data_IF_167425260832
#
_entry.id   IF_167425260832
#
_cell.length_a   1.000
_cell.length_b   1.000
_cell.length_c   1.000
_cell.angle_alpha   90.00
_cell.angle_beta   90.00
_cell.angle_gamma   90.00
#
_symmetry.space_group_name_H-M   'P 1'
#
loop_
_entity.id
_entity.type
_entity.pdbx_description
1 polymer ?
#
# COMPACT_ATOMS: atom_id res chain seq x y z
N UNK A 1 2.64 2.32 16.68
CA UNK A 1 1.32 1.12 16.46
C UNK A 1 0.89 1.48 15.44
N UNK A 2 1.06 1.00 14.46
CA UNK A 2 -0.36 0.73 12.83
C UNK A 2 -1.39 -0.14 13.40
N UNK A 3 -2.49 0.56 13.44
CA UNK A 3 -3.71 0.20 14.02
C UNK A 3 -4.44 -0.60 12.87
N UNK A 4 -5.19 -1.73 12.48
CA UNK A 4 -5.84 -2.07 11.03
C UNK A 4 -7.54 -0.95 11.76
N UNK A 5 -7.87 -0.44 10.89
CA UNK A 5 -9.50 0.19 11.05
C UNK A 5 -9.64 -1.23 10.60
N UNK A 6 -11.17 -1.51 11.38
CA UNK A 6 -12.03 -1.98 11.52
C UNK A 6 -12.45 -2.39 9.62
N UNK A 7 -11.61 -1.95 8.71
CA UNK A 7 -11.85 -2.06 7.48
C UNK A 7 -10.84 -2.91 6.90
N UNK A 8 -11.18 -3.45 5.38
CA UNK A 8 -10.00 -4.35 4.84
C UNK A 8 -8.95 -2.84 4.23
N UNK A 9 -7.66 -3.65 4.88
CA UNK A 9 -6.47 -2.44 5.01
C UNK A 9 -5.27 -2.90 4.52
N UNK A 10 -4.36 -2.42 3.29
CA UNK A 10 -3.34 -2.47 3.41
C UNK A 10 -2.08 -2.20 3.48
N UNK A 11 -0.75 -2.07 4.03
CA UNK A 11 0.05 -1.83 4.29
C UNK A 11 0.81 -1.86 2.93
N UNK A 12 2.01 -0.26 2.38
CA UNK A 12 2.64 -0.24 1.41
C UNK A 12 3.75 0.47 1.45
N UNK A 13 5.04 0.12 0.44
CA UNK A 13 6.55 1.37 0.81
C UNK A 13 6.69 1.22 -1.24
N UNK A 14 6.80 2.41 -0.72
CA UNK A 14 7.28 2.39 -2.54
C UNK A 14 8.89 2.11 -2.32
N UNK A 15 9.57 0.84 -3.07
CA UNK A 15 10.61 0.42 -3.17
C UNK A 15 11.80 1.50 -4.20
N UNK A 16 11.96 2.33 -3.33
CA UNK A 16 13.08 3.65 -4.06
C UNK A 16 13.82 4.27 -2.59
N UNK A 17 14.93 4.78 -3.36
CA UNK A 17 15.89 5.44 -2.19
C UNK A 17 15.64 6.82 -2.87
N UNK A 18 14.71 7.25 -3.91
CA UNK A 18 14.40 8.79 -4.16
C UNK A 18 13.22 9.51 -3.58
N UNK A 19 13.70 10.93 -2.90
CA UNK A 19 12.51 11.58 -2.51
C UNK A 19 11.40 11.46 -3.57
N UNK A 20 10.07 12.09 -3.57
CA UNK A 20 9.04 11.72 -4.16
C UNK A 20 7.92 12.70 -3.53
N UNK A 21 6.79 13.12 -3.93
CA UNK A 21 5.73 13.72 -3.19
C UNK A 21 4.91 13.13 -2.79
N UNK A 22 4.47 12.74 -1.78
CA UNK A 22 3.40 11.99 -1.36
C UNK A 22 2.13 12.27 -2.05
N UNK A 23 1.72 13.24 -2.54
CA UNK A 23 1.00 13.42 -3.20
C UNK A 23 0.57 12.85 -4.39
N UNK A 24 1.95 12.94 -5.45
CA UNK A 24 2.03 12.64 -6.56
C UNK A 24 2.13 11.08 -6.79
N UNK A 25 2.32 10.42 -5.76
CA UNK A 25 2.07 9.03 -5.57
C UNK A 25 0.24 8.83 -5.19
N UNK A 26 -0.25 9.45 -4.39
CA UNK A 26 -1.72 8.64 -4.46
C UNK A 26 -2.55 9.41 -5.54
N UNK A 27 -2.01 10.67 -6.41
CA UNK A 27 -2.87 11.05 -7.50
C UNK A 27 -2.67 9.41 -8.67
N UNK A 28 -1.52 9.14 -8.50
CA UNK A 28 -1.27 8.01 -9.42
C UNK A 28 -1.59 7.19 -8.98
N UNK A 29 -1.75 6.16 -8.10
CA UNK A 29 -2.02 5.04 -7.67
C UNK A 29 -4.10 5.42 -7.76
N UNK A 30 -4.20 6.10 -7.43
CA UNK A 30 -5.72 6.81 -7.76
C UNK A 30 -6.51 6.60 -8.84
N UNK A 31 -5.35 7.04 -9.78
CA UNK A 31 -5.39 6.92 -11.15
C UNK A 31 -5.66 5.51 -11.75
N UNK A 32 -4.58 4.79 -11.50
CA UNK A 32 -4.00 3.58 -12.01
C UNK A 32 -5.36 2.44 -11.48
N UNK A 33 -5.81 2.71 -10.10
CA UNK A 33 -6.28 1.54 -9.10
C UNK A 33 -8.02 2.09 -9.57
N UNK A 34 -8.61 0.97 -10.35
CA UNK A 34 -9.67 1.27 -10.63
C UNK A 34 -10.45 0.40 -9.51
N UNK A 35 -10.99 0.54 -8.72
CA UNK A 35 -11.71 0.25 -7.46
C UNK A 35 -13.47 0.79 -7.86
N UNK A 36 -14.30 -0.74 -6.84
CA UNK A 36 -16.04 -0.43 -7.43
C UNK A 36 -15.79 0.72 -6.08
N UNK A 37 -15.35 0.95 -4.66
CA UNK A 37 -15.81 1.65 -3.98
C UNK A 37 -14.56 3.22 -3.86
N UNK A 38 -14.86 3.85 -3.21
CA UNK A 38 -13.66 4.51 -2.75
C UNK A 38 -12.60 3.75 -1.85
N UNK A 39 -11.10 4.46 -1.72
CA UNK A 39 -10.67 4.06 -0.55
C UNK A 39 -9.81 5.56 -0.55
N UNK A 40 -9.15 5.19 0.49
CA UNK A 40 -8.10 6.20 1.68
C UNK A 40 -6.63 5.97 1.21
N UNK A 41 -5.56 6.59 1.33
CA UNK A 41 -4.41 6.33 0.82
C UNK A 41 -3.73 7.37 2.20
N UNK A 42 -3.15 6.72 3.14
CA UNK A 42 -2.53 7.53 4.66
C UNK A 42 -1.80 7.26 4.63
N UNK A 43 -0.52 8.71 4.99
CA UNK A 43 0.63 8.29 5.32
C UNK A 43 1.15 8.00 6.89
N UNK A 44 1.69 6.83 7.38
CA UNK A 44 1.92 6.15 8.17
C UNK A 44 3.46 6.13 9.17
N UNK A 45 4.16 6.53 8.57
CA UNK A 45 5.77 6.97 8.16
C UNK A 45 6.04 7.23 7.29
N UNK A 46 7.89 7.30 6.86
CA UNK A 46 8.20 7.53 5.84
C UNK A 46 8.76 6.99 5.01
N UNK A 47 7.65 7.09 3.34
CA UNK A 47 7.87 6.09 2.92
C UNK A 47 6.73 4.74 2.87
N UNK A 48 6.01 4.90 4.01
CA UNK A 48 5.08 3.80 4.51
C UNK A 48 3.61 4.41 4.73
N UNK A 49 2.64 3.87 3.92
CA UNK A 49 1.26 4.26 4.28
C UNK A 49 0.44 2.89 4.15
N UNK A 50 -0.83 3.09 4.80
CA UNK A 50 -2.01 2.47 5.01
C UNK A 50 -2.70 2.65 3.13
N UNK A 51 -3.36 2.05 2.80
CA UNK A 51 -4.35 1.70 1.99
C UNK A 51 -5.90 0.95 2.59
N UNK A 52 -6.56 1.77 2.98
CA UNK A 52 -7.96 1.98 3.62
C UNK A 52 -9.23 1.47 2.57
N UNK A 53 -9.86 0.57 2.10
CA UNK A 53 -10.86 -0.09 1.45
C UNK A 53 -12.20 -0.02 2.09
N UNK A 54 -13.33 0.20 1.68
CA UNK A 54 -14.78 -0.02 1.73
C UNK A 54 -14.97 -1.79 1.75
N UNK A 55 -13.76 -2.29 0.55
CA UNK A 55 -14.65 -3.48 0.37
C UNK A 55 -13.61 -4.44 0.32
N UNK A 56 -13.66 -5.74 0.71
CA UNK A 56 -12.54 -6.57 0.50
C UNK A 56 -12.33 -7.05 -0.62
N UNK A 57 -13.43 -7.39 -1.87
CA UNK A 57 -12.69 -7.51 -3.10
C UNK A 57 -12.21 -6.45 -3.90
N UNK A 58 -12.15 -5.10 -3.16
CA UNK A 58 -11.13 -4.01 -3.89
C UNK A 58 -9.66 -4.05 -3.78
N UNK A 59 -9.74 -4.66 -2.29
CA UNK A 59 -8.24 -4.95 -1.59
C UNK A 59 -8.19 -5.75 -2.24
N UNK A 60 -8.57 -6.95 -2.68
CA UNK A 60 -8.16 -7.94 -3.68
C UNK A 60 -7.30 -7.90 -5.18
N UNK A 61 -8.77 -7.07 -5.70
CA UNK A 61 -7.91 -7.13 -6.85
C UNK A 61 -7.09 -5.86 -6.92
N UNK A 62 -6.34 -5.20 -5.81
CA UNK A 62 -5.14 -4.82 -5.61
C UNK A 62 -4.31 -5.68 -6.12
N UNK A 63 -4.76 -6.57 -4.83
CA UNK A 63 -2.87 -7.59 -4.24
C UNK A 63 -3.19 -8.70 -5.84
N UNK A 64 -4.10 -9.23 -6.76
CA UNK A 64 -4.15 -9.97 -7.88
C UNK A 64 -3.00 -8.93 -9.23
N UNK A 65 -3.59 -7.89 -9.12
CA UNK A 65 -3.23 -6.84 -10.07
C UNK A 65 -1.49 -6.50 -9.95
N UNK A 66 -0.70 -7.20 -8.50
CA UNK A 66 0.59 -6.75 -8.21
C UNK A 66 1.49 -7.43 -9.63
N UNK A 67 2.52 -6.89 -10.17
CA UNK A 67 3.43 -5.52 -9.66
C UNK A 67 2.93 -4.44 -9.52
N UNK A 68 2.53 -3.49 -8.99
CA UNK A 68 2.05 -2.20 -9.41
C UNK A 68 3.80 -1.32 -8.81
N UNK A 69 3.91 -0.43 -9.93
CA UNK A 69 4.90 0.71 -9.76
C UNK A 69 4.36 2.15 -10.04
N UNK A 70 5.42 2.85 -9.23
CA UNK A 70 5.84 4.08 -8.98
C UNK A 70 6.94 4.82 -9.64
N UNK A 71 6.85 6.11 -10.94
CA UNK A 71 7.62 6.06 -11.07
C UNK A 71 9.14 4.97 -11.13
N UNK A 72 8.98 3.83 -11.81
CA UNK A 72 10.11 2.71 -12.46
C UNK A 72 10.22 1.96 -11.10
N UNK A 73 9.54 2.22 -9.97
CA UNK A 73 9.70 1.97 -8.73
C UNK A 73 8.42 0.39 -8.54
N UNK A 74 9.08 -0.30 -7.85
CA UNK A 74 8.37 -1.67 -7.44
C UNK A 74 7.33 -0.89 -5.94
N UNK A 75 5.85 -0.94 -5.97
CA UNK A 75 5.49 -1.30 -4.87
C UNK A 75 4.97 -2.04 -3.88
N UNK A 76 5.86 -2.04 -2.78
CA UNK A 76 5.61 -3.85 -2.31
C UNK A 76 3.97 -3.48 -1.25
N UNK A 77 3.06 -4.39 -0.78
CA UNK A 77 2.07 -4.46 -0.34
C UNK A 77 2.48 -5.98 0.34
N UNK A 78 1.53 -5.59 1.81
CA UNK A 78 0.98 -6.38 2.72
C UNK A 78 -0.50 -6.10 3.29
N UNK A 79 -0.83 -7.39 3.26
CA UNK A 79 -1.92 -7.10 4.05
C UNK A 79 -2.22 -7.20 5.47
N UNK A 80 -2.51 -6.50 6.11
CA UNK A 80 -2.50 -5.51 7.84
C UNK A 80 -3.72 -6.18 8.39
N UNK A 81 -3.56 -7.59 8.92
CA UNK A 81 -4.48 -8.47 9.60
C UNK A 81 -4.78 -7.65 11.44
N UNK A 82 -3.34 -7.21 11.98
CA UNK A 82 -3.80 -6.95 13.04
C UNK A 82 -2.72 -5.66 13.78
N UNK A 83 -2.49 -5.12 14.82
CA UNK A 83 -1.97 -3.78 15.16
C UNK A 83 -0.58 -3.95 14.68
N UNK A 84 0.09 -3.46 13.71
CA UNK A 84 1.71 -3.93 13.84
C UNK A 84 2.25 -2.77 13.86
N UNK A 85 3.65 -3.23 15.11
CA UNK A 85 4.88 -1.70 15.73
C UNK A 85 5.24 -1.48 14.10
N UNK A 86 5.69 -0.10 14.00
CA UNK A 86 5.86 0.72 12.78
C UNK A 86 7.38 -0.08 12.65
N UNK A 87 7.78 -0.37 13.77
CA UNK A 87 9.73 -0.96 13.48
C UNK A 87 9.56 -2.51 12.94
N UNK A 88 8.46 -3.11 13.37
CA UNK A 88 8.25 -4.74 12.82
C UNK A 88 7.65 -5.08 11.32
N UNK A 89 7.85 -3.79 10.44
CA UNK A 89 7.06 -3.74 9.20
C UNK A 89 8.38 -4.05 8.58
N UNK A 90 8.05 -5.48 7.74
CA UNK A 90 9.24 -4.92 6.71
C UNK A 90 8.93 -6.13 5.75
N UNK A 91 8.37 -5.07 4.68
CA UNK A 91 7.78 -5.25 3.20
C UNK A 91 9.09 -5.80 2.44
N UNK A 92 9.20 -7.09 2.75
CA UNK A 92 10.43 -7.92 1.58
C UNK A 92 9.89 -8.61 0.19
N UNK A 93 10.17 -7.84 -1.06
CA UNK A 93 10.12 -8.67 -2.44
C UNK A 93 11.02 -10.61 -1.93
N UNK A 94 10.00 -11.28 -1.46
CA UNK A 94 10.94 -12.89 -1.97
C UNK A 94 11.40 -12.94 -2.70
N UNK A 95 12.86 -13.18 -2.99
CA UNK A 95 14.03 -13.34 -4.09
C UNK A 95 13.21 -14.78 -4.62
N UNK A 96 12.63 -14.97 -5.73
CA UNK A 96 12.56 -16.23 -6.20
C UNK A 96 14.24 -16.75 -6.59
N UNK A 97 14.23 -17.98 -6.02
CA UNK A 97 15.28 -18.75 -6.36
C UNK A 97 15.50 -19.25 -7.55
#
# INVERSE_FOLDING_TARGET
>A
MVVPKSKPTLICTVWTEKLYKTESFRAHMKGIWKTRKKFEIQMVGQNLFLIVFELEDNLETILEGRPWLFCKSIILFDRLFQAVERDQIRLFHHRFG
#
